data_IF_950038434501
#
_entry.id   IF_950038434501
#
_cell.length_a   1.000
_cell.length_b   1.000
_cell.length_c   1.000
_cell.angle_alpha   90.00
_cell.angle_beta   90.00
_cell.angle_gamma   90.00
#
_symmetry.space_group_name_H-M   'P 1'
#
loop_
_entity.id
_entity.type
_entity.pdbx_description
1 polymer ?
#
# COMPACT_ATOMS: atom_id res chain seq x y z
N UNK A 1 -49.14 5.12 47.10
CA UNK A 1 -49.26 4.30 46.65
C UNK A 1 -48.58 5.33 45.22
N UNK A 2 -47.12 5.35 45.34
CA UNK A 2 -46.47 5.77 44.02
C UNK A 2 -45.64 4.97 43.17
N UNK A 3 -46.47 5.18 42.15
CA UNK A 3 -46.12 4.41 40.78
C UNK A 3 -44.48 4.88 40.53
N UNK A 4 -43.29 3.86 40.65
CA UNK A 4 -42.22 4.53 40.19
C UNK A 4 -42.16 4.01 38.51
N UNK A 5 -41.94 5.59 37.53
CA UNK A 5 -41.61 4.54 36.22
C UNK A 5 -40.43 4.75 35.96
N UNK A 6 -39.84 3.26 35.38
CA UNK A 6 -38.92 3.35 35.04
C UNK A 6 -38.38 4.08 33.64
N UNK A 7 -36.79 4.66 33.53
CA UNK A 7 -36.37 5.39 32.44
C UNK A 7 -36.27 4.53 31.18
N UNK A 8 -36.66 5.08 30.31
CA UNK A 8 -37.19 4.53 28.88
C UNK A 8 -35.82 4.98 27.95
N UNK A 9 -35.03 3.53 28.22
CA UNK A 9 -33.92 3.78 27.13
C UNK A 9 -33.69 4.54 26.10
N UNK A 10 -32.81 5.64 25.87
CA UNK A 10 -32.70 5.89 24.91
C UNK A 10 -31.81 5.44 23.74
N UNK A 11 -32.51 5.07 22.80
CA UNK A 11 -31.41 4.11 21.46
C UNK A 11 -30.71 4.60 21.26
N UNK A 12 -28.73 4.65 21.54
CA UNK A 12 -28.15 5.05 20.96
C UNK A 12 -28.45 5.12 19.29
N UNK A 13 -27.74 6.66 19.14
CA UNK A 13 -28.03 6.70 17.72
C UNK A 13 -26.43 6.19 17.36
N UNK A 14 -26.95 5.07 16.61
CA UNK A 14 -25.94 4.25 15.55
C UNK A 14 -24.90 5.51 14.61
N UNK A 15 -23.81 5.86 15.31
CA UNK A 15 -22.80 6.94 14.54
C UNK A 15 -22.27 5.74 13.02
N UNK A 16 -22.72 5.83 12.44
CA UNK A 16 -22.01 5.49 10.81
C UNK A 16 -20.31 5.71 10.86
N UNK A 17 -20.10 4.98 11.20
CA UNK A 17 -18.34 4.96 11.33
C UNK A 17 -18.24 5.38 9.26
N UNK A 18 -17.68 6.30 9.34
CA UNK A 18 -16.68 6.64 7.65
C UNK A 18 -15.48 6.26 8.01
N UNK A 19 -15.14 6.13 6.93
CA UNK A 19 -13.67 5.50 6.88
C UNK A 19 -12.70 6.62 7.15
N UNK A 20 -12.95 7.68 7.27
CA UNK A 20 -12.23 8.61 7.75
C UNK A 20 -12.22 9.39 9.32
N UNK A 21 -12.92 7.93 10.22
CA UNK A 21 -12.72 7.92 11.71
C UNK A 21 -12.38 7.20 12.29
N UNK A 22 -11.42 6.05 11.21
CA UNK A 22 -11.11 4.83 12.30
C UNK A 22 -9.46 5.05 12.69
N UNK A 23 -9.80 5.58 14.18
CA UNK A 23 -8.70 5.87 14.92
C UNK A 23 -7.27 4.63 14.59
N UNK A 24 -5.84 5.06 14.49
CA UNK A 24 -4.75 4.27 14.60
C UNK A 24 -4.76 3.70 15.87
N UNK A 25 -4.06 2.11 15.57
CA UNK A 25 -4.09 1.41 16.42
C UNK A 25 -3.05 1.92 17.84
N UNK A 26 -3.94 1.88 18.73
CA UNK A 26 -3.21 2.39 20.36
C UNK A 26 -2.49 0.79 21.20
N UNK A 27 -1.21 1.71 21.81
CA UNK A 27 -1.20 0.65 22.61
C UNK A 27 -1.89 0.15 23.96
N UNK A 28 -2.88 0.59 24.02
CA UNK A 28 -3.88 0.43 24.79
C UNK A 28 -4.90 -0.76 23.93
N UNK A 29 -5.31 -0.57 23.24
CA UNK A 29 -6.42 -1.54 22.56
C UNK A 29 -5.12 -2.82 22.34
N UNK A 30 -4.37 -3.08 22.47
CA UNK A 30 -3.56 -4.26 22.79
C UNK A 30 -4.06 -5.39 24.10
N UNK A 31 -5.07 -6.01 23.93
CA UNK A 31 -5.23 -6.65 25.34
C UNK A 31 -4.76 -7.77 25.62
N UNK A 32 -3.80 -8.00 23.95
CA UNK A 32 -3.17 -9.89 24.59
C UNK A 32 -1.67 -9.36 24.89
N UNK A 33 -1.19 -8.40 25.13
CA UNK A 33 -0.08 -8.11 25.72
C UNK A 33 1.31 -8.07 24.24
N UNK A 34 2.35 -8.45 25.08
CA UNK A 34 3.57 -8.08 24.32
C UNK A 34 3.60 -9.35 23.62
N UNK A 35 4.43 -9.47 22.63
CA UNK A 35 4.55 -10.81 21.62
C UNK A 35 5.66 -12.11 22.42
N UNK A 36 5.52 -12.65 22.79
CA UNK A 36 6.29 -13.84 23.38
C UNK A 36 7.36 -14.34 22.18
N UNK A 37 6.86 -14.43 20.92
CA UNK A 37 7.61 -15.20 20.03
C UNK A 37 8.06 -14.07 18.75
N UNK A 38 9.40 -14.29 18.77
CA UNK A 38 9.69 -12.70 17.17
C UNK A 38 9.25 -13.83 16.34
N UNK A 39 8.43 -13.21 15.45
CA UNK A 39 8.84 -12.90 13.98
C UNK A 39 9.74 -12.37 13.31
N UNK A 40 9.88 -12.71 11.91
CA UNK A 40 11.26 -12.36 11.08
C UNK A 40 11.10 -12.61 9.60
N UNK A 41 11.42 -11.83 9.22
CA UNK A 41 10.88 -11.43 7.43
C UNK A 41 12.39 -11.03 6.95
N UNK A 42 13.01 -11.53 5.88
CA UNK A 42 14.22 -11.26 5.35
C UNK A 42 13.59 -11.24 3.77
N UNK A 43 14.43 -9.57 2.59
CA UNK A 43 14.38 -10.01 1.86
C UNK A 43 15.69 -9.35 1.16
N UNK A 44 16.18 -10.42 -0.25
CA UNK A 44 17.10 -9.73 -0.75
C UNK A 44 16.98 -8.41 -1.63
N UNK A 45 18.17 -7.86 -1.68
CA UNK A 45 18.16 -6.57 -2.48
C UNK A 45 18.92 -6.51 -3.72
N UNK A 46 19.12 -6.11 -4.73
CA UNK A 46 19.84 -6.12 -5.98
C UNK A 46 21.04 -5.10 -5.19
N UNK A 47 22.42 -5.44 -6.10
CA UNK A 47 23.58 -4.82 -5.60
C UNK A 47 23.42 -3.10 -5.94
N UNK A 48 23.08 -3.18 -6.98
CA UNK A 48 22.81 -2.03 -7.37
C UNK A 48 22.48 -0.81 -6.65
N UNK A 49 21.52 -1.21 -5.83
CA UNK A 49 20.62 -0.81 -4.46
C UNK A 49 21.86 -0.30 -2.89
N UNK A 50 22.82 -1.05 -3.22
CA UNK A 50 23.46 -1.36 -1.86
C UNK A 50 23.78 0.43 -1.01
N UNK A 51 24.29 1.15 -2.20
CA UNK A 51 25.05 2.39 -1.86
C UNK A 51 23.84 3.26 -0.87
N UNK A 52 22.15 3.32 -2.24
CA UNK A 52 21.05 3.81 -1.83
C UNK A 52 20.98 3.39 -0.29
N UNK A 53 20.66 2.17 -0.03
CA UNK A 53 20.57 1.34 1.23
C UNK A 53 20.85 1.99 1.83
N UNK A 54 22.47 2.22 1.88
CA UNK A 54 23.30 2.34 3.16
C UNK A 54 23.30 3.95 3.41
N UNK A 55 23.20 4.62 2.40
CA UNK A 55 22.77 6.11 3.32
C UNK A 55 21.02 6.52 3.71
N UNK A 56 20.37 5.58 3.24
CA UNK A 56 18.57 5.75 3.75
C UNK A 56 18.38 4.95 4.53
N UNK A 57 19.31 4.19 5.39
CA UNK A 57 19.36 3.20 6.45
C UNK A 57 19.27 3.86 7.30
N UNK A 58 19.37 4.72 7.91
CA UNK A 58 18.99 5.61 9.16
C UNK A 58 17.97 6.35 9.09
N UNK A 59 16.85 6.93 8.06
CA UNK A 59 15.92 7.07 8.22
C UNK A 59 14.68 6.02 8.17
N UNK A 60 15.11 5.28 7.59
CA UNK A 60 14.18 3.65 7.60
C UNK A 60 14.55 3.15 9.35
N UNK A 61 15.43 3.56 9.66
CA UNK A 61 15.53 2.62 11.29
C UNK A 61 14.97 3.37 12.23
N UNK A 62 14.93 4.77 12.08
CA UNK A 62 14.06 5.73 12.43
C UNK A 62 12.50 5.62 12.61
N UNK A 63 12.05 5.32 11.50
CA UNK A 63 10.14 5.09 11.33
C UNK A 63 10.12 4.22 11.97
N UNK A 64 10.90 3.06 11.61
CA UNK A 64 10.81 0.97 12.30
C UNK A 64 10.63 1.36 13.49
N UNK A 65 11.67 1.64 14.27
CA UNK A 65 11.76 2.13 16.05
C UNK A 65 10.41 2.94 16.40
N UNK A 66 9.82 4.18 15.58
CA UNK A 66 8.53 3.85 16.17
C UNK A 66 7.26 3.35 16.11
N UNK A 67 7.68 2.33 15.49
CA UNK A 67 6.37 1.22 15.81
C UNK A 67 6.76 0.31 16.45
N UNK A 68 8.36 -0.04 17.06
CA UNK A 68 8.98 -0.70 18.23
C UNK A 68 9.11 -2.36 16.86
N UNK A 69 9.52 -1.81 15.92
CA UNK A 69 10.06 -3.08 14.98
C UNK A 69 11.77 -2.66 14.74
N UNK A 70 12.17 -3.99 15.16
CA UNK A 70 14.17 -3.67 15.03
C UNK A 70 14.05 -4.14 13.31
N UNK A 71 15.20 -3.85 12.83
CA UNK A 71 15.61 -3.83 11.47
C UNK A 71 16.97 -4.15 11.22
N UNK A 72 17.77 -5.02 10.02
CA UNK A 72 19.06 -5.19 10.15
C UNK A 72 19.13 -5.27 8.46
N UNK A 73 20.54 -4.19 8.06
CA UNK A 73 20.75 -4.05 6.59
C UNK A 73 22.40 -4.86 6.74
N UNK A 74 22.04 -6.36 5.95
CA UNK A 74 22.88 -6.92 5.85
C UNK A 74 23.33 -6.58 4.53
N UNK A 75 24.82 -6.04 4.37
CA UNK A 75 25.36 -6.01 2.93
C UNK A 75 26.08 -6.68 2.56
N UNK A 76 26.85 -7.68 3.13
CA UNK A 76 27.66 -8.80 2.62
C UNK A 76 26.66 -9.72 2.03
N UNK A 77 25.76 -9.93 2.66
CA UNK A 77 24.44 -11.15 1.89
C UNK A 77 23.44 -10.36 0.58
N UNK A 78 23.61 -8.98 0.72
CA UNK A 78 22.60 -7.86 0.23
C UNK A 78 21.26 -8.37 0.83
N UNK A 79 20.84 -8.89 1.91
CA UNK A 79 19.66 -8.65 2.56
C UNK A 79 19.12 -7.68 3.84
N UNK A 80 17.69 -7.35 3.62
CA UNK A 80 17.19 -6.61 4.09
C UNK A 80 16.17 -7.56 5.54
N UNK A 81 16.65 -7.38 6.92
CA UNK A 81 16.15 -8.17 7.91
C UNK A 81 15.24 -7.17 8.66
N UNK A 82 13.88 -7.50 8.85
CA UNK A 82 12.76 -6.99 9.61
C UNK A 82 12.47 -7.83 10.98
N UNK A 83 12.44 -7.92 12.21
CA UNK A 83 11.39 -8.45 13.25
C UNK A 83 10.73 -7.68 14.47
N UNK A 84 9.59 -8.26 15.10
CA UNK A 84 9.25 -8.17 16.42
C UNK A 84 9.96 -7.55 17.01
N UNK A 85 9.78 -6.79 17.98
CA UNK A 85 10.27 -6.86 19.52
C UNK A 85 9.42 -6.59 20.57
N UNK A 86 9.69 -6.67 21.67
CA UNK A 86 9.24 -6.57 23.12
C UNK A 86 8.52 -5.34 22.74
N UNK A 87 8.86 -4.36 22.11
CA UNK A 87 7.78 -2.90 21.94
C UNK A 87 6.69 -3.10 20.74
N UNK A 88 7.08 -3.61 20.30
CA UNK A 88 5.66 -4.04 18.95
C UNK A 88 4.58 -3.96 19.66
N UNK A 89 3.47 -3.39 19.63
CA UNK A 89 2.31 -3.13 20.41
C UNK A 89 1.60 -3.61 19.21
N UNK A 90 1.52 -3.35 17.97
CA UNK A 90 0.73 -3.77 16.72
C UNK A 90 1.02 -5.27 16.09
N UNK A 91 0.07 -5.89 16.12
CA UNK A 91 0.13 -6.88 15.27
C UNK A 91 0.78 -6.80 13.55
N UNK A 92 0.04 -5.81 13.44
CA UNK A 92 -0.06 -5.52 11.70
C UNK A 92 1.59 -4.91 11.15
N UNK A 93 1.82 -3.94 12.04
CA UNK A 93 3.55 -2.97 12.11
C UNK A 93 4.43 -4.03 11.63
N UNK A 94 4.77 -5.61 12.12
CA UNK A 94 5.83 -6.53 11.01
C UNK A 94 4.72 -6.66 9.66
N UNK A 95 3.69 -6.66 9.40
CA UNK A 95 3.34 -6.95 7.93
C UNK A 95 3.54 -5.61 7.22
N UNK A 96 3.34 -4.49 7.37
CA UNK A 96 3.40 -3.33 6.97
C UNK A 96 4.85 -3.37 7.12
N UNK A 97 6.12 -3.12 7.91
CA UNK A 97 7.31 -3.31 7.92
C UNK A 97 8.33 -4.32 6.72
N UNK A 98 7.12 -5.79 6.64
CA UNK A 98 7.80 -6.85 5.72
C UNK A 98 7.40 -6.27 4.35
N UNK A 99 6.52 -5.35 4.22
CA UNK A 99 6.30 -4.60 2.83
C UNK A 99 6.61 -3.75 2.36
N UNK A 100 7.53 -3.05 3.15
CA UNK A 100 8.52 -2.01 3.13
C UNK A 100 9.75 -1.89 2.65
N UNK A 101 10.34 -3.34 3.14
CA UNK A 101 11.27 -4.18 2.72
C UNK A 101 11.13 -4.83 1.65
N UNK A 102 10.47 -5.36 1.14
CA UNK A 102 9.76 -5.66 -0.61
C UNK A 102 9.69 -4.26 -1.54
N UNK A 103 9.53 -3.04 -1.04
CA UNK A 103 9.36 -1.87 -2.02
C UNK A 103 10.94 -1.49 -2.15
N UNK A 104 11.56 -1.31 -0.93
CA UNK A 104 13.02 -0.95 -1.49
C UNK A 104 13.68 -1.83 -2.03
N UNK A 105 13.46 -3.19 -2.05
CA UNK A 105 13.93 -4.15 -2.86
C UNK A 105 13.53 -3.91 -4.41
N UNK A 106 12.68 -2.98 -4.56
CA UNK A 106 12.16 -3.11 -5.96
C UNK A 106 12.08 -1.54 -6.22
N UNK A 107 13.53 -0.82 -5.69
CA UNK A 107 13.93 0.88 -6.13
C UNK A 107 12.70 1.54 -5.72
N UNK A 108 12.03 1.46 -4.76
CA UNK A 108 10.68 2.32 -4.97
C UNK A 108 11.66 3.58 -3.50
N UNK A 109 11.82 4.86 -3.87
CA UNK A 109 12.44 5.79 -3.00
C UNK A 109 12.11 5.42 -1.60
N UNK A 110 13.03 5.68 -0.40
CA UNK A 110 12.42 5.35 1.21
C UNK A 110 11.87 6.31 1.54
N UNK A 111 11.51 7.79 1.24
CA UNK A 111 10.42 8.42 2.02
C UNK A 111 9.39 8.27 1.19
N UNK A 112 9.42 7.35 -0.10
CA UNK A 112 8.11 7.20 -0.36
C UNK A 112 7.35 6.20 0.33
N UNK A 113 8.67 4.75 0.32
CA UNK A 113 7.83 3.60 1.18
C UNK A 113 7.88 3.38 2.53
N UNK A 114 8.17 4.60 3.30
CA UNK A 114 7.99 4.36 4.21
C UNK A 114 6.60 4.99 4.71
N UNK A 115 5.75 5.39 4.03
CA UNK A 115 4.05 5.78 4.10
C UNK A 115 3.54 4.43 4.55
N UNK A 116 3.87 3.36 3.82
CA UNK A 116 3.37 2.04 3.76
C UNK A 116 3.16 1.66 5.27
N UNK A 117 4.21 2.46 5.96
CA UNK A 117 3.67 2.38 8.04
C UNK A 117 2.36 2.77 8.12
N UNK A 118 1.61 3.85 6.91
CA UNK A 118 0.47 4.09 7.85
C UNK A 118 -0.54 3.47 7.10
N UNK A 119 -1.86 3.27 8.28
CA UNK A 119 -2.85 2.47 8.38
C UNK A 119 -3.54 2.20 6.65
N UNK A 120 -3.84 3.20 5.92
CA UNK A 120 -4.43 3.68 4.90
C UNK A 120 -3.48 3.18 3.59
N UNK A 121 -2.44 3.02 3.64
CA UNK A 121 -1.46 2.77 2.50
C UNK A 121 -1.35 1.07 2.47
N UNK A 122 -1.63 0.94 1.41
CA UNK A 122 -1.01 -0.67 1.33
C UNK A 122 -0.62 -0.47 -0.15
N UNK A 123 -0.22 -1.84 -0.30
CA UNK A 123 0.85 -1.89 -1.02
C UNK A 123 0.65 -3.27 -2.30
N UNK A 124 1.37 -3.21 -3.56
CA UNK A 124 1.04 -3.73 -4.32
C UNK A 124 2.17 -4.69 -5.27
N UNK A 125 3.10 -5.46 -5.58
CA UNK A 125 4.03 -6.14 -6.78
C UNK A 125 3.40 -6.94 -7.87
N UNK A 126 3.19 -6.16 -9.04
CA UNK A 126 2.49 -7.09 -9.88
C UNK A 126 3.58 -7.76 -11.16
N UNK A 127 3.74 -8.94 -10.52
CA UNK A 127 4.83 -9.67 -12.05
C UNK A 127 4.20 -9.87 -13.26
N UNK A 128 5.02 -8.61 -14.30
CA UNK A 128 4.22 -8.60 -15.46
C UNK A 128 5.17 -9.63 -16.47
N UNK A 129 6.09 -10.36 -15.97
CA UNK A 129 6.74 -11.04 -17.40
C UNK A 129 6.23 -12.05 -17.49
N UNK A 130 5.89 -12.52 -16.14
CA UNK A 130 4.92 -13.97 -16.97
C UNK A 130 3.67 -14.15 -17.64
N UNK A 131 2.88 -12.85 -17.97
CA UNK A 131 1.83 -12.34 -18.91
C UNK A 131 2.20 -12.56 -20.38
N UNK A 132 3.44 -12.01 -20.43
CA UNK A 132 3.96 -12.36 -21.57
C UNK A 132 5.46 -13.35 -22.04
N UNK A 133 5.11 -14.20 -22.85
CA UNK A 133 5.86 -14.96 -23.53
C UNK A 133 7.40 -14.49 -23.99
N UNK A 134 6.84 -13.85 -25.52
CA UNK A 134 7.75 -13.16 -26.25
C UNK A 134 8.34 -11.98 -25.47
N UNK A 135 9.64 -11.95 -25.68
CA UNK A 135 10.31 -10.38 -25.11
C UNK A 135 9.91 -9.54 -25.69
N UNK A 136 9.96 -9.22 -26.81
CA UNK A 136 9.91 -7.86 -27.83
C UNK A 136 8.57 -7.25 -27.20
N UNK A 137 7.68 -8.21 -27.51
CA UNK A 137 6.20 -7.95 -27.01
C UNK A 137 5.87 -7.59 -25.57
N UNK A 138 6.68 -7.96 -24.68
CA UNK A 138 6.71 -7.11 -23.53
C UNK A 138 7.21 -5.95 -23.40
N UNK A 139 8.70 -5.60 -23.67
CA UNK A 139 8.86 -4.27 -23.89
C UNK A 139 8.01 -3.21 -24.61
N UNK A 140 7.53 -3.59 -25.25
CA UNK A 140 6.69 -2.89 -26.34
C UNK A 140 5.06 -2.48 -25.42
N UNK A 141 4.69 -3.66 -24.49
CA UNK A 141 3.85 -3.30 -24.02
C UNK A 141 3.72 -2.98 -22.41
N UNK A 142 4.79 -3.10 -21.83
CA UNK A 142 5.61 -2.20 -20.90
C UNK A 142 5.77 -0.78 -21.00
N UNK A 143 6.14 -0.30 -21.84
CA UNK A 143 6.41 1.25 -22.48
C UNK A 143 4.85 1.73 -23.13
N UNK A 144 3.93 0.63 -22.82
CA UNK A 144 2.35 1.63 -23.04
C UNK A 144 2.30 1.50 -21.46
N UNK A 145 2.40 1.12 -20.77
CA UNK A 145 1.96 1.41 -19.00
C UNK A 145 3.06 3.22 -19.04
N UNK A 146 4.11 2.98 -19.02
CA UNK A 146 4.58 4.30 -19.06
C UNK A 146 4.56 5.52 -20.02
N UNK A 147 4.14 5.20 -21.46
CA UNK A 147 3.35 6.40 -22.32
C UNK A 147 4.99 7.23 -22.88
N UNK A 148 4.46 7.74 -23.71
CA UNK A 148 5.27 8.92 -23.99
C UNK A 148 5.60 10.14 -22.51
N UNK A 149 6.84 10.54 -22.67
CA UNK A 149 7.56 11.06 -21.53
C UNK A 149 6.55 10.91 -19.95
N UNK A 150 6.10 9.17 -19.67
CA UNK A 150 5.57 8.86 -18.55
C UNK A 150 4.16 9.79 -18.35
N UNK A 151 3.52 10.12 -19.33
CA UNK A 151 2.06 10.33 -19.90
C UNK A 151 0.96 9.56 -18.69
N UNK A 152 1.29 8.59 -19.94
CA UNK A 152 0.23 7.92 -19.07
C UNK A 152 -0.16 6.96 -17.44
N UNK A 153 1.46 7.09 -17.10
CA UNK A 153 1.79 6.43 -15.60
C UNK A 153 1.23 7.68 -15.19
N UNK A 154 1.54 8.45 -15.11
CA UNK A 154 1.27 9.76 -14.43
C UNK A 154 -0.28 10.41 -14.18
N UNK A 155 -1.12 9.95 -15.62
CA UNK A 155 -2.61 10.06 -15.68
C UNK A 155 -3.25 8.79 -14.54
N UNK A 156 -2.38 7.41 -14.70
CA UNK A 156 -2.72 6.22 -14.01
C UNK A 156 -2.86 6.72 -12.38
N UNK A 157 -1.54 7.13 -12.08
CA UNK A 157 -1.32 7.72 -10.84
C UNK A 157 -2.27 8.98 -10.05
N UNK A 158 -2.49 9.81 -11.14
CA UNK A 158 -3.39 10.61 -10.73
C UNK A 158 -5.02 10.52 -10.62
N UNK A 159 -5.71 9.37 -11.44
CA UNK A 159 -6.67 8.58 -11.60
C UNK A 159 -7.17 8.09 -10.20
N UNK A 160 -5.92 7.07 -10.07
CA UNK A 160 -5.92 6.05 -8.76
C UNK A 160 -5.59 6.10 -7.84
N UNK A 161 -5.44 7.48 -7.14
CA UNK A 161 -4.62 8.25 -6.30
C UNK A 161 -3.51 7.26 -5.65
N UNK A 162 -2.85 6.40 -6.10
CA UNK A 162 -2.11 5.69 -6.42
C UNK A 162 -0.24 6.18 -6.89
N UNK A 163 0.55 5.94 -5.83
CA UNK A 163 2.06 5.85 -6.68
C UNK A 163 2.35 4.29 -7.69
N UNK A 164 3.33 4.82 -9.07
CA UNK A 164 3.31 3.59 -9.26
C UNK A 164 5.17 3.70 -9.90
N UNK A 165 5.52 2.25 -9.38
CA UNK A 165 6.89 2.46 -9.73
C UNK A 165 7.23 1.57 -11.19
N UNK A 166 7.30 1.75 -12.06
CA UNK A 166 7.49 -0.07 -13.37
C UNK A 166 9.19 0.12 -13.19
N UNK A 167 9.44 -0.92 -13.00
CA UNK A 167 11.26 -1.33 -12.87
C UNK A 167 11.42 -2.92 -12.98
N UNK A 168 11.92 -3.21 -14.07
CA UNK A 168 12.11 -4.29 -14.81
C UNK A 168 11.07 -5.40 -14.66
N UNK A 169 10.61 -6.11 -14.49
CA UNK A 169 9.95 -7.27 -14.63
C UNK A 169 8.74 -6.91 -13.80
N UNK A 170 9.00 -6.11 -12.89
CA UNK A 170 7.62 -5.98 -12.13
C UNK A 170 6.73 -4.24 -11.76
N UNK A 171 6.24 -4.24 -11.25
CA UNK A 171 4.91 -3.03 -11.03
C UNK A 171 4.78 -3.01 -9.99
N UNK A 172 5.70 -1.85 -9.15
CA UNK A 172 5.26 -1.67 -7.30
C UNK A 172 4.11 -0.41 -7.51
N UNK A 173 2.97 -0.99 -6.74
CA UNK A 173 2.12 0.31 -6.86
C UNK A 173 1.85 0.37 -5.13
N UNK A 174 1.59 1.62 -4.60
CA UNK A 174 1.47 1.92 -3.49
C UNK A 174 0.14 3.13 -3.25
N UNK A 175 -0.58 2.53 -2.09
CA UNK A 175 -1.71 3.74 -1.89
C UNK A 175 -3.07 3.01 -1.35
N UNK A 176 -4.56 3.69 -1.85
CA UNK A 176 -5.53 2.93 -0.98
C UNK A 176 -5.87 1.82 -1.85
N UNK A 177 -6.77 0.90 -0.94
CA UNK A 177 -6.78 -0.45 -1.58
C UNK A 177 -7.88 -0.98 -3.18
N UNK A 178 -9.12 0.14 -2.96
CA UNK A 178 -9.37 0.58 -4.25
C UNK A 178 -8.80 0.80 -5.52
N UNK A 179 -7.88 2.20 -5.69
CA UNK A 179 -6.89 2.46 -6.52
C UNK A 179 -6.00 0.82 -6.82
N UNK A 180 -5.49 0.33 -5.67
CA UNK A 180 -4.34 -0.86 -6.13
C UNK A 180 -5.04 -1.91 -7.01
N UNK A 181 -6.66 -2.25 -7.07
CA UNK A 181 -7.33 -3.39 -7.35
C UNK A 181 -7.72 -2.71 -8.42
N UNK A 182 -7.77 -1.43 -9.10
CA UNK A 182 -7.95 -0.55 -10.36
C UNK A 182 -6.78 -0.60 -11.13
N UNK A 183 -5.78 -0.27 -10.26
CA UNK A 183 -3.68 -1.08 -11.25
C UNK A 183 -3.78 -1.72 -11.58
N UNK A 184 -4.16 -2.93 -11.00
CA UNK A 184 -3.54 -4.09 -11.14
C UNK A 184 -4.28 -5.12 -12.33
N UNK A 185 -5.92 -4.62 -12.52
CA UNK A 185 -6.38 -4.96 -13.37
C UNK A 185 -5.68 -4.05 -14.63
N UNK A 186 -5.48 -2.71 -14.70
CA UNK A 186 -5.15 -2.27 -15.94
C UNK A 186 -4.03 -2.53 -16.56
N UNK A 187 -3.46 -2.64 -15.23
CA UNK A 187 -1.50 -3.36 -16.02
C UNK A 187 -1.55 -4.93 -16.77
N UNK A 188 -2.48 -5.83 -15.74
CA UNK A 188 -2.39 -7.15 -16.86
C UNK A 188 -3.46 -6.92 -17.80
N UNK A 189 -4.52 -6.19 -17.92
CA UNK A 189 -5.35 -5.96 -19.45
C UNK A 189 -4.26 -5.26 -20.10
N UNK A 190 -3.18 -4.42 -19.84
CA UNK A 190 -2.32 -4.00 -20.79
C UNK A 190 -1.50 -4.95 -21.20
N UNK A 191 -0.93 -6.09 -20.19
CA UNK A 191 0.12 -6.99 -20.16
C UNK A 191 -0.65 -7.76 -21.30
N UNK A 192 -2.33 -7.96 -21.53
CA UNK A 192 -3.02 -8.88 -22.34
C UNK A 192 -3.11 -7.93 -23.47
N UNK A 193 -2.52 -6.88 -23.62
CA UNK A 193 -2.70 -6.19 -25.36
C UNK A 193 -4.00 -5.12 -25.38
N UNK A 194 -4.61 -4.97 -24.49
CA UNK A 194 -5.55 -4.22 -24.12
C UNK A 194 -4.84 -2.86 -23.98
N UNK A 195 -4.97 -1.85 -24.72
CA UNK A 195 -4.29 -0.45 -24.71
C UNK A 195 -4.97 0.32 -23.24
N UNK A 196 -3.81 0.84 -22.47
CA UNK A 196 -4.37 1.70 -20.70
C UNK A 196 -5.13 2.84 -21.46
N UNK A 197 -5.41 3.63 -22.35
CA UNK A 197 -6.00 4.70 -22.78
C UNK A 197 -8.03 4.36 -22.60
N UNK A 198 -8.01 3.36 -22.66
CA UNK A 198 -9.18 2.92 -22.35
C UNK A 198 -9.83 3.02 -20.88
N UNK A 199 -8.91 2.10 -19.96
CA UNK A 199 -9.29 2.55 -18.79
C UNK A 199 -9.37 4.01 -18.45
N UNK A 200 -8.17 4.35 -18.43
CA UNK A 200 -7.51 5.85 -18.03
C UNK A 200 -9.35 6.83 -18.44
N UNK A 201 -10.00 6.62 -19.81
CA UNK A 201 -11.27 6.77 -20.07
C UNK A 201 -12.00 6.74 -19.42
N UNK A 202 -12.19 5.39 -19.21
CA UNK A 202 -13.13 5.06 -18.06
C UNK A 202 -13.20 5.47 -16.48
N UNK A 203 -11.94 5.61 -16.38
CA UNK A 203 -11.96 6.02 -14.70
C UNK A 203 -11.82 7.56 -14.95
N UNK A 204 -11.46 8.17 -16.07
CA UNK A 204 -12.13 9.80 -16.35
C UNK A 204 -13.80 10.14 -16.21
N UNK A 205 -14.47 9.23 -16.36
CA UNK A 205 -15.86 9.51 -16.41
C UNK A 205 -16.72 8.90 -15.25
N UNK A 206 -15.89 7.75 -14.48
CA UNK A 206 -16.32 7.52 -12.87
C UNK A 206 -16.05 9.04 -12.16
N UNK A 207 -14.54 8.93 -12.33
CA UNK A 207 -14.49 10.21 -11.57
C UNK A 207 -15.41 11.73 -11.55
N UNK A 208 -15.86 12.35 -12.90
CA UNK A 208 -16.66 12.94 -13.44
C UNK A 208 -18.22 12.69 -12.75
N UNK A 209 -18.64 11.12 -12.95
CA UNK A 209 -20.04 10.90 -12.55
C UNK A 209 -19.90 11.35 -10.87
N UNK A 210 -18.84 10.65 -10.36
CA UNK A 210 -18.74 10.69 -8.87
C UNK A 210 -18.63 12.25 -8.19
N UNK A 211 -18.56 13.36 -9.10
CA UNK A 211 -18.11 14.49 -8.73
C UNK A 211 -19.95 14.97 -8.90
N UNK A 212 -20.72 14.68 -10.22
CA UNK A 212 -22.47 15.20 -10.20
C UNK A 212 -23.17 14.46 -8.89
N UNK A 213 -22.94 13.09 -8.78
CA UNK A 213 -24.13 12.51 -8.09
C UNK A 213 -23.12 12.73 -6.44
N UNK A 214 -24.10 13.44 -6.03
CA UNK A 214 -24.05 13.53 -4.38
C UNK A 214 -24.54 12.02 -3.97
N UNK A 215 -23.53 11.20 -2.85
CA UNK A 215 -23.88 10.90 -2.41
C UNK A 215 -25.60 10.37 -1.90
N UNK A 216 -26.50 9.64 -3.04
CA UNK A 216 -28.00 9.45 -2.26
C UNK A 216 -27.68 8.99 -1.12
N UNK A 217 -28.60 10.27 -0.43
CA UNK A 217 -29.27 9.32 1.13
C UNK A 217 -30.12 8.31 0.56
N UNK A 218 -29.84 7.27 0.62
CA UNK A 218 -31.06 6.12 0.66
C UNK A 218 -31.79 6.51 1.84
N UNK A 219 -32.89 7.08 1.94
CA UNK A 219 -33.81 6.71 2.61
C UNK A 219 -34.23 5.88 2.24
N UNK A 220 -34.68 4.27 3.14
CA UNK A 220 -35.27 3.58 3.77
C UNK A 220 -34.98 2.82 4.64
#
# INVERSE_FOLDING_TARGET
MEGTLAPVLRASKSSRLTFAQIEPFKPEDNTAGAFTDESRFSTLFPKYREQYLKGSWKFITQALQKQGVGCELNLVEGSMTVWTTQKTYDPAAILNARDLIKLLARSVPAPQAVKILEDEVAMDIIKIRNLVGNKDRFVKRRQRILGPNGSTLKALELLTETYLLVQGNTVAAMGPYKGLKQVRRIVEDTMHNIHPIYAIKELMIKKELAKVSPPSTNSI
#
